data_IF_550101441528
#
_entry.id   IF_550101441528
#
_cell.length_a   1.000
_cell.length_b   1.000
_cell.length_c   1.000
_cell.angle_alpha   90.00
_cell.angle_beta   90.00
_cell.angle_gamma   90.00
#
_symmetry.space_group_name_H-M   'P 1'
#
loop_
_entity.id
_entity.type
_entity.pdbx_description
1 polymer ?
#
# COMPACT_ATOMS: atom_id res chain seq x y z
N UNK A 1 -1.89 15.96 -80.72
CA UNK A 1 -2.62 17.07 -80.20
C UNK A 1 -2.95 16.75 -79.00
N UNK A 2 -2.61 17.95 -78.27
CA UNK A 2 -2.52 18.67 -77.16
C UNK A 2 -3.52 18.99 -76.80
N UNK A 3 -4.59 19.16 -75.39
CA UNK A 3 -4.67 19.81 -75.15
C UNK A 3 -4.62 20.06 -72.88
N UNK A 4 -3.53 21.30 -73.08
CA UNK A 4 -3.22 21.87 -71.54
C UNK A 4 -4.72 22.45 -70.83
N UNK A 5 -5.05 21.77 -69.85
CA UNK A 5 -5.94 22.68 -69.29
C UNK A 5 -4.91 23.59 -67.71
N UNK A 6 -5.12 24.62 -68.27
CA UNK A 6 -4.76 25.47 -66.84
C UNK A 6 -5.59 26.21 -65.97
N UNK A 7 -5.16 25.12 -65.09
CA UNK A 7 -6.35 25.68 -63.29
C UNK A 7 -5.24 26.83 -62.86
N UNK A 8 -5.75 27.98 -62.91
CA UNK A 8 -5.66 29.45 -62.16
C UNK A 8 -6.36 29.14 -61.10
N UNK A 9 -5.50 29.14 -60.26
CA UNK A 9 -6.35 29.49 -58.60
C UNK A 9 -6.35 30.95 -57.89
N UNK A 10 -7.31 31.35 -58.04
CA UNK A 10 -7.14 32.94 -57.92
C UNK A 10 -7.09 32.81 -56.15
N UNK A 11 -5.79 33.66 -55.77
CA UNK A 11 -5.38 33.84 -53.75
C UNK A 11 -6.14 34.40 -53.75
N UNK A 12 -7.43 34.84 -53.07
CA UNK A 12 -7.95 35.82 -51.81
C UNK A 12 -6.76 36.77 -51.78
N UNK A 13 -6.53 38.16 -52.06
CA UNK A 13 -6.08 39.00 -51.42
C UNK A 13 -6.23 39.45 -50.29
N UNK A 14 -5.79 39.30 -49.03
CA UNK A 14 -6.58 39.14 -47.78
C UNK A 14 -6.06 41.00 -47.62
N UNK A 15 -6.79 41.73 -46.97
CA UNK A 15 -6.93 42.96 -47.10
C UNK A 15 -6.12 43.47 -45.89
N UNK A 16 -5.08 44.64 -45.67
CA UNK A 16 -4.16 44.66 -44.97
C UNK A 16 -5.04 45.38 -43.47
N UNK A 17 -6.13 45.61 -43.42
CA UNK A 17 -7.32 46.10 -42.36
C UNK A 17 -7.66 44.83 -42.34
N UNK A 18 -8.27 43.37 -42.65
CA UNK A 18 -8.80 42.45 -41.95
C UNK A 18 -7.56 41.90 -41.29
N UNK A 19 -6.12 41.69 -41.79
CA UNK A 19 -5.06 40.85 -40.82
C UNK A 19 -5.21 41.68 -39.40
N UNK A 20 -5.17 42.99 -39.64
CA UNK A 20 -4.93 44.26 -38.21
C UNK A 20 -6.26 43.91 -37.59
N UNK A 21 -7.53 43.62 -38.24
CA UNK A 21 -8.54 43.12 -37.20
C UNK A 21 -8.37 42.08 -36.27
N UNK A 22 -7.79 40.81 -37.38
CA UNK A 22 -7.44 39.28 -36.44
C UNK A 22 -6.00 39.40 -35.62
N UNK A 23 -5.36 40.18 -35.69
CA UNK A 23 -4.27 40.35 -35.03
C UNK A 23 -4.73 41.40 -33.81
N UNK A 24 -5.50 42.14 -33.57
CA UNK A 24 -5.98 42.90 -32.30
C UNK A 24 -7.17 41.89 -31.71
N UNK A 25 -7.91 41.08 -32.41
CA UNK A 25 -8.85 40.28 -31.81
C UNK A 25 -8.03 39.27 -31.25
N UNK A 26 -7.10 38.42 -31.22
CA UNK A 26 -5.70 37.51 -31.11
C UNK A 26 -5.58 37.96 -29.34
N UNK A 27 -4.59 39.26 -29.93
CA UNK A 27 -4.77 40.02 -28.73
C UNK A 27 -4.85 40.15 -27.44
N UNK A 28 -6.80 40.71 -27.82
CA UNK A 28 -7.90 40.59 -26.81
C UNK A 28 -7.88 39.66 -26.07
N UNK A 29 -7.99 38.60 -27.06
CA UNK A 29 -8.19 36.94 -26.80
C UNK A 29 -7.35 36.27 -25.70
N UNK A 30 -6.19 36.57 -25.86
CA UNK A 30 -4.94 36.28 -25.27
C UNK A 30 -5.21 37.09 -23.89
N UNK A 31 -5.22 38.46 -24.07
CA UNK A 31 -5.26 39.12 -22.39
C UNK A 31 -6.58 38.74 -21.65
N UNK A 32 -7.95 38.51 -22.04
CA UNK A 32 -8.83 37.92 -21.21
C UNK A 32 -8.10 36.82 -20.45
N UNK A 33 -7.71 35.64 -21.32
CA UNK A 33 -7.17 34.63 -20.68
C UNK A 33 -6.22 34.40 -19.43
N UNK A 34 -4.80 35.77 -20.19
CA UNK A 34 -4.19 35.59 -18.63
C UNK A 34 -5.15 36.75 -17.23
N UNK A 35 -6.14 37.31 -17.55
CA UNK A 35 -6.70 38.04 -16.72
C UNK A 35 -7.72 36.83 -16.18
N UNK A 36 -8.15 35.93 -16.98
CA UNK A 36 -9.35 34.99 -15.98
C UNK A 36 -8.04 34.16 -15.54
N UNK A 37 -6.73 33.50 -16.00
CA UNK A 37 -5.85 32.43 -15.15
C UNK A 37 -5.47 33.23 -14.11
N UNK A 38 -4.82 34.80 -13.96
CA UNK A 38 -4.58 35.52 -12.51
C UNK A 38 -5.71 35.47 -11.85
N UNK A 39 -6.94 35.61 -12.10
CA UNK A 39 -7.77 35.74 -11.33
C UNK A 39 -8.47 34.17 -10.91
N UNK A 40 -8.22 33.27 -11.48
CA UNK A 40 -8.43 31.91 -10.62
C UNK A 40 -7.37 31.70 -10.29
N UNK A 41 -5.91 32.24 -10.43
CA UNK A 41 -4.69 31.37 -9.41
C UNK A 41 -5.05 32.30 -7.81
N UNK A 42 -5.46 33.67 -8.11
CA UNK A 42 -5.41 34.71 -7.01
C UNK A 42 -6.28 33.47 -6.22
N UNK A 43 -7.72 33.50 -6.77
CA UNK A 43 -8.45 32.32 -6.11
C UNK A 43 -8.08 30.88 -5.20
N UNK A 44 -7.03 30.27 -5.34
CA UNK A 44 -6.05 29.01 -5.26
C UNK A 44 -5.37 29.60 -4.02
N UNK A 45 -4.99 30.80 -4.39
CA UNK A 45 -3.90 30.85 -3.19
C UNK A 45 -4.38 31.75 -2.15
N UNK A 46 -5.37 31.66 -1.79
CA UNK A 46 -6.39 32.51 -0.71
C UNK A 46 -7.35 31.67 -0.13
N UNK A 47 -7.58 30.01 -0.65
CA UNK A 47 -7.79 28.94 0.13
C UNK A 47 -6.72 27.89 0.83
N UNK A 48 -5.72 28.46 0.60
CA UNK A 48 -4.67 27.24 1.92
C UNK A 48 -4.55 27.72 3.15
N UNK A 49 -5.61 27.04 4.09
CA UNK A 49 -5.69 27.54 5.40
C UNK A 49 -3.90 27.11 5.58
N UNK A 50 -2.98 28.26 6.09
CA UNK A 50 -1.92 28.31 6.96
C UNK A 50 -2.06 27.13 8.21
N UNK A 51 -2.22 25.68 7.99
CA UNK A 51 -1.57 24.84 9.32
C UNK A 51 -0.29 25.57 10.37
N UNK A 52 -0.86 26.58 11.10
CA UNK A 52 0.09 27.07 11.97
C UNK A 52 0.06 25.78 12.91
N UNK A 53 0.53 25.02 12.88
CA UNK A 53 0.66 23.64 14.06
C UNK A 53 1.28 24.21 15.12
N UNK A 54 0.59 24.80 15.95
CA UNK A 54 0.74 25.27 17.47
C UNK A 54 1.38 23.99 18.47
N UNK A 55 2.25 23.44 18.48
CA UNK A 55 2.75 22.40 19.60
C UNK A 55 2.60 22.50 21.15
N UNK A 56 1.50 23.03 21.58
CA UNK A 56 1.44 22.46 22.94
C UNK A 56 2.29 22.33 23.86
N UNK A 57 2.95 22.26 24.49
CA UNK A 57 3.56 21.49 25.13
C UNK A 57 3.40 21.51 26.72
N UNK A 58 3.28 20.45 27.45
CA UNK A 58 2.82 20.48 28.79
C UNK A 58 3.68 19.68 29.17
N UNK A 59 4.29 20.65 30.06
CA UNK A 59 5.01 20.21 31.33
C UNK A 59 4.09 19.35 32.80
N UNK A 60 5.02 18.08 32.44
CA UNK A 60 4.63 17.52 33.68
C UNK A 60 5.84 17.20 34.73
N UNK A 61 5.47 17.60 35.99
CA UNK A 61 6.30 17.63 37.24
C UNK A 61 6.23 15.80 37.69
N UNK A 62 6.70 14.65 37.61
CA UNK A 62 6.21 13.71 38.23
C UNK A 62 7.95 13.17 38.78
N UNK A 63 8.26 13.28 40.00
CA UNK A 63 9.22 12.52 40.94
C UNK A 63 10.36 13.15 40.39
N UNK A 64 10.75 14.46 40.20
CA UNK A 64 12.47 15.16 40.65
C UNK A 64 12.56 14.99 38.67
N UNK A 65 12.22 14.36 37.49
CA UNK A 65 12.24 14.35 36.46
C UNK A 65 11.40 15.14 35.46
N UNK A 66 11.96 15.52 34.18
CA UNK A 66 10.97 16.48 33.63
C UNK A 66 10.90 15.55 32.48
N UNK A 67 9.14 14.68 32.01
CA UNK A 67 8.98 14.01 31.02
C UNK A 67 8.33 14.77 29.80
N UNK A 68 8.54 14.87 28.88
CA UNK A 68 7.66 15.76 27.25
C UNK A 68 6.86 15.00 26.95
N UNK A 69 5.35 15.13 27.41
CA UNK A 69 4.52 14.06 26.55
C UNK A 69 3.79 15.07 25.35
N UNK A 70 3.63 14.47 24.51
CA UNK A 70 2.76 14.47 22.92
C UNK A 70 1.24 14.78 23.41
N UNK A 71 0.33 15.45 23.79
CA UNK A 71 -1.21 15.25 23.46
C UNK A 71 -1.52 15.51 21.98
N UNK A 72 -2.27 15.06 21.34
CA UNK A 72 -2.58 15.14 20.04
C UNK A 72 -4.13 16.00 19.76
N UNK A 73 -4.67 15.92 21.47
CA UNK A 73 -6.11 17.18 21.06
C UNK A 73 -5.84 18.49 22.03
N UNK A 74 -6.26 19.75 21.67
CA UNK A 74 -6.61 20.69 22.23
C UNK A 74 -7.58 21.30 20.71
N UNK A 75 -8.82 20.95 21.71
CA UNK A 75 -10.10 21.75 21.58
C UNK A 75 -9.73 23.22 21.95
N UNK A 76 -10.16 24.09 21.45
CA UNK A 76 -10.45 25.58 21.60
C UNK A 76 -11.91 26.01 21.79
N UNK A 77 -12.31 26.21 23.04
CA UNK A 77 -14.03 26.37 23.61
C UNK A 77 -13.30 27.40 24.16
N UNK A 78 -14.40 28.47 23.64
CA UNK A 78 -14.48 29.65 24.23
C UNK A 78 -15.46 29.77 25.25
N UNK A 79 -15.44 30.06 26.38
CA UNK A 79 -16.44 30.06 27.36
C UNK A 79 -15.63 30.11 28.52
N UNK A 80 -16.16 31.47 29.27
CA UNK A 80 -16.05 31.79 30.81
C UNK A 80 -15.65 30.72 31.86
N UNK A 81 -14.64 31.22 32.82
CA UNK A 81 -14.67 30.70 34.00
C UNK A 81 -15.54 30.76 35.30
N UNK A 82 -16.08 29.67 35.46
CA UNK A 82 -16.35 29.65 36.75
C UNK A 82 -16.14 28.83 38.19
N UNK A 83 -15.46 28.79 39.15
CA UNK A 83 -15.42 28.34 40.50
C UNK A 83 -15.59 26.84 39.86
N UNK A 84 -14.61 26.14 41.03
CA UNK A 84 -14.05 25.11 41.48
C UNK A 84 -15.21 24.52 42.59
N UNK A 85 -15.23 23.28 42.73
CA UNK A 85 -15.74 22.52 44.11
C UNK A 85 -15.36 20.65 43.49
N UNK A 86 -14.38 20.19 44.68
CA UNK A 86 -14.11 19.08 44.74
C UNK A 86 -15.55 17.84 44.74
N UNK A 87 -15.02 16.67 44.91
CA UNK A 87 -16.29 15.52 45.39
C UNK A 87 -15.12 14.55 44.81
N UNK A 88 -15.19 13.66 46.03
CA UNK A 88 -14.27 12.54 46.53
C UNK A 88 -15.15 11.61 45.97
N UNK A 89 -14.55 10.09 45.65
CA UNK A 89 -14.77 8.62 45.82
C UNK A 89 -16.34 8.40 45.01
N UNK A 90 -16.51 7.49 45.02
CA UNK A 90 -16.51 6.13 45.68
C UNK A 90 -16.24 5.02 44.18
N UNK A 91 -15.72 3.92 45.11
CA UNK A 91 -15.03 2.80 44.60
C UNK A 91 -15.97 1.44 44.65
N UNK A 92 -16.89 0.68 43.83
CA UNK A 92 -17.59 0.10 45.02
C UNK A 92 -17.29 -1.77 43.93
N UNK A 93 -16.89 -2.37 45.29
CA UNK A 93 -16.66 -3.51 45.00
C UNK A 93 -18.01 -4.13 44.95
N UNK A 94 -18.32 -5.19 43.97
CA UNK A 94 -18.86 -6.17 44.58
C UNK A 94 -18.42 -7.42 44.20
N UNK A 95 -18.65 -7.77 45.80
CA UNK A 95 -18.27 -9.55 45.60
C UNK A 95 -19.52 -10.38 45.61
N UNK A 96 -18.97 -11.68 45.39
CA UNK A 96 -19.91 -12.82 45.17
C UNK A 96 -20.67 -13.37 46.29
N UNK A 97 -22.24 -13.92 46.09
CA UNK A 97 -22.82 -14.57 46.90
C UNK A 97 -23.96 -15.44 45.93
N UNK A 98 -23.44 -16.99 47.04
CA UNK A 98 -24.20 -17.73 46.83
C UNK A 98 -25.23 -18.60 46.81
N UNK A 99 -25.50 -19.34 45.85
CA UNK A 99 -26.61 -19.97 46.03
C UNK A 99 -27.60 -20.82 47.39
N UNK A 100 -28.96 -20.77 47.95
CA UNK A 100 -29.16 -21.99 48.02
C UNK A 100 -30.77 -22.37 47.21
N UNK A 101 -30.71 -23.84 47.31
CA UNK A 101 -31.58 -24.86 47.24
C UNK A 101 -33.00 -24.94 48.01
N UNK A 102 -33.94 -25.15 47.31
CA UNK A 102 -35.14 -26.35 47.95
C UNK A 102 -36.85 -26.10 47.26
N UNK A 103 -36.85 -27.00 47.01
CA UNK A 103 -38.11 -28.11 46.92
C UNK A 103 -39.18 -28.06 46.07
N UNK A 104 -39.71 -29.15 45.52
CA UNK A 104 -40.49 -30.23 45.86
C UNK A 104 -42.27 -29.69 45.26
N UNK A 105 -43.00 -30.18 44.33
CA UNK A 105 -43.76 -31.12 44.11
C UNK A 105 -44.68 -31.71 43.03
N UNK A 106 -44.65 -32.93 42.91
CA UNK A 106 -45.83 -33.89 42.54
C UNK A 106 -46.37 -33.41 41.31
N UNK A 107 -46.30 -34.42 40.53
CA UNK A 107 -47.39 -34.97 39.38
C UNK A 107 -48.62 -35.85 39.52
N UNK A 108 -49.46 -35.48 38.67
CA UNK A 108 -49.77 -36.92 37.89
C UNK A 108 -50.25 -37.12 36.25
N UNK A 109 -49.95 -38.14 35.89
CA UNK A 109 -50.58 -38.75 34.24
C UNK A 109 -51.02 -38.25 33.25
N UNK A 110 -49.94 -38.83 32.16
CA UNK A 110 -50.44 -39.26 30.50
C UNK A 110 -51.89 -39.49 30.46
N UNK A 111 -52.03 -40.12 29.27
CA UNK A 111 -50.85 -40.64 27.98
C UNK A 111 -50.85 -40.11 26.52
N UNK A 112 -50.55 -40.54 24.97
CA UNK A 112 -50.38 -40.67 24.01
C UNK A 112 -50.56 -39.75 23.13
N UNK A 113 -49.44 -39.99 21.85
CA UNK A 113 -49.60 -40.57 20.64
C UNK A 113 -48.26 -40.25 20.05
N UNK A 114 -47.42 -41.17 19.82
CA UNK A 114 -46.60 -41.33 19.10
C UNK A 114 -46.34 -40.76 17.69
N UNK A 115 -45.67 -40.45 17.31
CA UNK A 115 -45.61 -39.43 16.34
C UNK A 115 -43.54 -39.44 15.62
N UNK A 116 -43.03 -40.75 15.01
CA UNK A 116 -41.93 -40.56 14.67
C UNK A 116 -41.83 -39.34 13.67
N UNK A 117 -41.12 -38.16 14.45
CA UNK A 117 -40.43 -37.07 13.25
C UNK A 117 -39.04 -37.74 13.53
N UNK A 118 -38.13 -37.89 12.06
CA UNK A 118 -37.45 -37.87 11.74
C UNK A 118 -36.41 -37.19 11.56
N UNK A 119 -35.73 -37.28 12.99
CA UNK A 119 -34.41 -36.34 13.12
C UNK A 119 -33.43 -35.99 11.90
N UNK A 120 -33.92 -35.25 10.57
CA UNK A 120 -33.09 -34.91 9.90
C UNK A 120 -31.44 -34.78 10.76
N UNK A 121 -31.07 -35.06 10.05
CA UNK A 121 -29.40 -35.09 10.42
C UNK A 121 -28.64 -33.87 9.16
N UNK A 122 -28.92 -32.82 9.58
CA UNK A 122 -28.41 -32.24 8.63
C UNK A 122 -27.21 -31.95 9.41
N UNK A 123 -25.92 -33.30 8.70
CA UNK A 123 -24.32 -33.40 8.79
C UNK A 123 -24.25 -32.58 7.63
N UNK A 124 -24.17 -31.24 7.53
CA UNK A 124 -23.71 -30.08 6.80
C UNK A 124 -22.00 -30.51 6.85
N UNK A 125 -21.65 -31.77 6.37
CA UNK A 125 -19.84 -32.05 5.91
C UNK A 125 -19.49 -30.66 5.20
N UNK A 126 -18.82 -29.64 6.33
CA UNK A 126 -18.15 -28.66 5.61
C UNK A 126 -17.68 -28.92 4.23
N UNK A 127 -17.68 -28.27 3.03
CA UNK A 127 -17.39 -28.61 1.58
C UNK A 127 -15.93 -28.69 1.73
N UNK A 128 -15.49 -30.32 0.89
CA UNK A 128 -14.01 -30.54 1.13
C UNK A 128 -13.27 -29.77 0.27
N UNK A 129 -13.88 -28.68 -0.22
CA UNK A 129 -13.15 -27.85 -1.44
C UNK A 129 -13.06 -26.72 -0.94
N UNK A 130 -13.03 -26.16 0.20
CA UNK A 130 -13.23 -24.46 0.71
C UNK A 130 -13.87 -23.40 -0.39
N UNK A 131 -14.36 -22.24 0.13
CA UNK A 131 -15.18 -21.39 -0.58
C UNK A 131 -14.27 -20.22 -1.22
N UNK A 132 -14.33 -19.50 -2.40
CA UNK A 132 -13.75 -18.21 -3.20
C UNK A 132 -14.20 -17.29 -1.51
N UNK A 133 -12.95 -16.38 -0.96
CA UNK A 133 -13.11 -15.56 0.23
C UNK A 133 -12.54 -14.01 -0.90
N UNK A 134 -12.78 -13.02 -0.02
CA UNK A 134 -12.02 -12.00 -0.23
C UNK A 134 -10.63 -12.17 0.91
N UNK A 135 -9.62 -11.17 0.66
CA UNK A 135 -8.36 -11.70 0.46
C UNK A 135 -8.46 -11.07 2.26
N UNK A 136 -8.09 -12.30 3.55
CA UNK A 136 -7.40 -11.87 4.81
C UNK A 136 -6.08 -10.79 4.79
N UNK A 137 -5.15 -11.11 4.12
CA UNK A 137 -3.64 -10.59 3.52
C UNK A 137 -3.95 -10.06 2.17
N UNK A 138 -2.74 -8.93 2.22
CA UNK A 138 -2.83 -8.53 1.29
C UNK A 138 -0.99 -7.77 1.17
N UNK A 139 -0.96 -7.79 0.06
CA UNK A 139 0.83 -7.74 -0.49
C UNK A 139 0.80 -6.45 -1.14
N UNK A 140 0.93 -5.08 -0.72
CA UNK A 140 0.01 -3.73 -1.39
C UNK A 140 0.96 -3.32 -2.00
N UNK A 141 2.39 -3.80 -1.82
CA UNK A 141 3.80 -2.71 -1.78
C UNK A 141 5.26 -3.24 -1.66
N UNK A 142 6.23 -2.60 -2.21
CA UNK A 142 6.28 -2.19 -3.21
C UNK A 142 6.85 -2.20 -4.34
N UNK A 143 6.78 -1.98 -5.61
CA UNK A 143 7.12 -2.17 -6.88
C UNK A 143 8.57 -2.18 -7.14
N UNK A 144 9.22 -3.44 -7.08
CA UNK A 144 10.74 -4.07 -6.90
C UNK A 144 11.18 -3.96 -5.81
N UNK A 145 10.40 -3.77 -4.90
CA UNK A 145 10.61 -4.52 -3.85
C UNK A 145 11.07 -5.77 -3.57
N UNK A 146 10.10 -7.14 -4.18
CA UNK A 146 10.17 -8.21 -4.44
C UNK A 146 9.42 -9.33 -3.79
N UNK A 147 7.66 -8.30 -4.15
CA UNK A 147 6.45 -8.68 -3.43
C UNK A 147 6.07 -10.19 -4.33
N UNK A 148 6.77 -10.35 -5.46
CA UNK A 148 6.57 -12.01 -6.05
C UNK A 148 7.30 -12.78 -5.35
N UNK A 149 8.46 -12.41 -4.55
CA UNK A 149 9.59 -13.51 -4.31
C UNK A 149 8.47 -14.00 -3.02
N UNK A 150 8.27 -13.14 -1.76
CA UNK A 150 7.29 -13.33 -0.83
C UNK A 150 6.23 -13.98 -1.02
N UNK A 151 5.18 -13.80 -1.80
CA UNK A 151 4.37 -13.97 -2.43
C UNK A 151 4.61 -16.20 -3.16
N UNK A 152 5.30 -15.77 -3.77
CA UNK A 152 5.55 -17.37 -4.17
C UNK A 152 6.30 -18.04 -3.26
N UNK A 153 7.27 -17.30 -2.04
CA UNK A 153 7.87 -18.14 -0.85
C UNK A 153 6.84 -19.11 0.41
N UNK A 154 5.60 -17.52 0.59
CA UNK A 154 4.74 -18.13 1.37
C UNK A 154 3.55 -18.72 0.95
N UNK A 155 3.72 -19.13 -0.31
CA UNK A 155 2.46 -20.00 -1.24
C UNK A 155 2.87 -21.57 -0.63
N UNK A 156 4.11 -21.96 -0.41
CA UNK A 156 4.29 -23.53 -0.07
C UNK A 156 3.86 -23.36 1.78
N UNK A 157 3.26 -22.71 2.09
CA UNK A 157 2.57 -22.69 3.52
C UNK A 157 1.01 -23.27 2.88
N UNK A 158 0.89 -24.04 3.84
CA UNK A 158 -0.29 -25.07 3.61
C UNK A 158 -1.22 -24.65 3.48
N UNK A 159 -1.21 -23.71 4.77
CA UNK A 159 -2.44 -22.72 5.11
C UNK A 159 -2.74 -21.46 4.38
N UNK A 160 -2.12 -21.14 3.19
CA UNK A 160 -1.92 -19.93 2.54
C UNK A 160 -2.19 -20.62 1.09
N UNK A 161 -3.57 -19.52 0.49
CA UNK A 161 -4.20 -19.79 -0.53
C UNK A 161 -3.82 -18.58 -1.22
N UNK A 162 -3.25 -17.95 -2.40
CA UNK A 162 -3.16 -16.87 -2.84
C UNK A 162 -2.96 -17.07 -4.88
N UNK A 163 -3.73 -16.49 -4.87
CA UNK A 163 -3.72 -16.20 -6.35
C UNK A 163 -2.42 -15.32 -7.15
N UNK A 164 -2.40 -15.88 -7.84
CA UNK A 164 -0.62 -16.26 -8.22
C UNK A 164 -0.37 -14.79 -9.48
N UNK A 165 -1.67 -14.49 -10.41
CA UNK A 165 -1.63 -12.74 -11.03
C UNK A 165 -1.97 -11.78 -9.95
N UNK A 166 -1.97 -10.41 -10.59
CA UNK A 166 -2.44 -9.45 -10.04
C UNK A 166 -3.68 -8.75 -10.01
N UNK A 167 -5.02 -8.73 -8.88
CA UNK A 167 -6.08 -8.16 -9.63
C UNK A 167 -6.02 -6.90 -10.11
N UNK A 168 -4.95 -6.05 -9.47
CA UNK A 168 -5.28 -4.66 -9.66
C UNK A 168 -7.28 -4.21 -9.45
N UNK A 169 -7.49 -4.34 -8.23
CA UNK A 169 -8.97 -4.27 -7.77
C UNK A 169 -9.12 -3.22 -7.24
N UNK A 170 -8.37 -2.79 -6.57
CA UNK A 170 -8.31 -1.48 -5.11
C UNK A 170 -7.55 -0.14 -6.24
N UNK A 171 -6.91 -0.52 -7.19
CA UNK A 171 -6.24 0.80 -8.25
C UNK A 171 -6.93 1.05 -9.84
N UNK A 172 -7.38 -0.16 -9.63
CA UNK A 172 -7.78 0.01 -12.04
C UNK A 172 -9.64 -0.53 -11.76
N UNK A 173 -9.66 -1.50 -10.96
CA UNK A 173 -10.98 -2.25 -11.46
C UNK A 173 -11.90 -2.18 -10.17
N UNK A 174 -12.28 -1.01 -9.43
CA UNK A 174 -12.76 -0.98 -8.43
C UNK A 174 -14.25 -0.86 -8.90
N UNK A 175 -14.62 -0.47 -9.31
CA UNK A 175 -15.68 -0.65 -10.10
C UNK A 175 -16.73 -1.93 -10.65
N UNK A 176 -15.80 -2.87 -10.77
CA UNK A 176 -16.13 -4.41 -10.79
C UNK A 176 -16.83 -4.49 -9.89
N UNK A 177 -16.57 -4.25 -8.44
CA UNK A 177 -17.87 -4.69 -7.36
C UNK A 177 -16.49 -6.03 -6.50
N UNK A 178 -16.92 -6.12 -5.26
CA UNK A 178 -16.45 -7.09 -4.65
C UNK A 178 -16.47 -8.13 -5.14
N UNK A 179 -17.89 -8.89 -5.67
CA UNK A 179 -17.99 -10.10 -6.05
C UNK A 179 -16.91 -10.46 -7.47
N UNK A 180 -17.04 -9.64 -8.21
CA UNK A 180 -15.78 -9.61 -9.13
C UNK A 180 -14.86 -9.98 -8.50
N UNK A 181 -14.07 -9.09 -7.82
CA UNK A 181 -12.73 -9.17 -6.90
C UNK A 181 -12.71 -11.10 -6.45
N UNK A 182 -13.89 -11.21 -5.32
CA UNK A 182 -14.04 -12.63 -4.71
C UNK A 182 -14.19 -13.21 -5.92
N UNK A 183 -14.35 -13.24 -6.85
CA UNK A 183 -14.43 -14.51 -8.21
C UNK A 183 -13.09 -14.74 -8.47
N UNK A 184 -12.03 -13.72 -8.39
CA UNK A 184 -10.39 -14.18 -8.81
C UNK A 184 -10.17 -15.11 -7.94
N UNK A 185 -10.35 -14.75 -6.70
CA UNK A 185 -9.64 -15.78 -5.41
C UNK A 185 -9.68 -17.17 -5.75
N UNK A 186 -8.59 -17.92 -5.15
CA UNK A 186 -8.78 -19.59 -4.80
C UNK A 186 -9.56 -19.78 -3.60
N UNK A 187 -9.96 -20.97 -4.04
CA UNK A 187 -10.61 -21.90 -3.06
C UNK A 187 -10.25 -21.75 -1.91
N UNK A 188 -10.72 -21.47 -0.64
CA UNK A 188 -9.43 -20.96 1.01
C UNK A 188 -10.91 -21.98 1.77
N UNK A 189 -10.14 -22.84 2.76
CA UNK A 189 -10.87 -23.19 3.85
C UNK A 189 -11.26 -22.66 4.34
N UNK A 190 -12.00 -22.92 6.27
CA UNK A 190 -12.24 -21.34 7.16
C UNK A 190 -10.71 -21.56 8.07
N UNK A 191 -9.91 -22.57 8.22
CA UNK A 191 -9.00 -21.87 8.99
C UNK A 191 -7.33 -21.69 8.01
N UNK A 192 -7.86 -21.24 6.48
CA UNK A 192 -6.95 -21.05 5.49
C UNK A 192 -7.09 -19.23 5.48
N UNK A 193 -5.72 -18.63 4.93
CA UNK A 193 -5.46 -17.41 4.74
C UNK A 193 -5.57 -17.31 3.08
N UNK A 194 -6.35 -16.50 2.78
CA UNK A 194 -6.77 -16.14 1.34
C UNK A 194 -5.60 -14.64 1.15
N UNK A 195 -5.03 -14.89 0.42
CA UNK A 195 -3.90 -13.70 -0.47
C UNK A 195 -4.00 -13.24 -1.36
N UNK A 196 -3.74 -11.84 -1.74
CA UNK A 196 -3.17 -11.48 -3.12
C UNK A 196 -2.38 -10.88 -3.01
N UNK A 197 -1.51 -10.17 -4.09
CA UNK A 197 -0.09 -9.12 -4.38
C UNK A 197 -0.36 -8.30 -5.60
N UNK A 198 -0.54 -7.08 -5.07
CA UNK A 198 -0.68 -5.70 -6.01
C UNK A 198 0.09 -4.63 -5.86
N UNK A 199 1.60 -5.17 -6.35
CA UNK A 199 2.25 -4.00 -5.68
C UNK A 199 2.16 -2.38 -5.89
N UNK A 200 1.03 -2.08 -6.51
CA UNK A 200 0.99 -0.41 -6.96
C UNK A 200 0.05 -0.10 -5.88
N UNK A 201 -0.90 -0.72 -4.89
CA UNK A 201 -1.55 -0.44 -4.08
C UNK A 201 -0.98 0.87 -3.02
N UNK A 202 0.17 0.41 -2.69
CA UNK A 202 0.84 0.93 -1.84
C UNK A 202 1.75 2.72 -2.21
N UNK A 203 1.09 3.19 -3.62
CA UNK A 203 1.16 4.43 -4.04
C UNK A 203 0.38 4.84 -4.52
N UNK A 204 -1.43 4.07 -4.37
CA UNK A 204 -2.44 4.26 -5.26
C UNK A 204 -3.12 5.13 -3.71
N UNK A 205 -3.86 6.28 -3.84
CA UNK A 205 -4.37 7.31 -2.83
C UNK A 205 -5.62 6.85 -2.49
N UNK A 206 -6.53 5.79 -2.96
CA UNK A 206 -7.96 5.44 -2.76
C UNK A 206 -7.06 4.11 -1.93
N UNK A 207 -6.74 3.39 -2.45
CA UNK A 207 -6.53 1.95 -2.17
C UNK A 207 -6.59 1.61 -0.76
N UNK A 208 -5.65 2.41 0.35
CA UNK A 208 -6.11 2.20 2.14
C UNK A 208 -7.49 2.19 2.10
N UNK A 209 -7.83 3.23 1.87
CA UNK A 209 -9.75 3.69 1.79
C UNK A 209 -10.60 2.57 1.72
N UNK A 210 -10.16 2.36 0.44
CA UNK A 210 -10.93 1.21 -0.18
C UNK A 210 -10.94 -0.41 0.19
N UNK A 211 -9.34 -0.50 0.59
CA UNK A 211 -9.38 -2.13 1.15
C UNK A 211 -10.32 -1.93 3.04
N UNK A 212 -9.82 -0.84 3.71
CA UNK A 212 -10.57 -0.72 4.89
C UNK A 212 -12.12 -1.01 4.46
N UNK A 213 -13.03 -0.42 3.87
CA UNK A 213 -14.12 -0.38 3.62
C UNK A 213 -14.21 -2.04 3.26
N UNK A 214 -13.47 -2.59 2.77
CA UNK A 214 -13.85 -3.78 2.23
C UNK A 214 -13.55 -5.07 3.78
N UNK A 215 -12.81 -4.30 4.75
CA UNK A 215 -12.00 -5.12 5.43
C UNK A 215 -11.49 -4.85 6.56
N UNK A 216 -12.16 -3.66 7.82
CA UNK A 216 -11.17 -3.20 8.67
C UNK A 216 -9.94 -4.15 9.07
N UNK A 217 -10.11 -5.24 9.32
CA UNK A 217 -9.05 -6.24 10.01
C UNK A 217 -7.99 -6.97 8.96
N UNK A 218 -7.87 -6.33 7.50
CA UNK A 218 -6.89 -6.62 6.56
C UNK A 218 -5.53 -6.49 7.53
N UNK A 219 -4.84 -7.92 7.08
CA UNK A 219 -3.28 -7.80 7.04
C UNK A 219 -2.73 -7.25 5.79
N UNK A 220 -1.76 -6.16 6.16
CA UNK A 220 -1.10 -5.57 4.62
C UNK A 220 0.64 -5.48 4.70
N UNK A 221 0.71 -5.96 3.83
CA UNK A 221 2.76 -6.40 3.80
C UNK A 221 3.00 -5.63 2.60
N UNK A 222 4.25 -4.79 2.97
CA UNK A 222 4.76 -3.79 2.49
C UNK A 222 6.40 -4.51 2.25
N UNK A 223 6.79 -4.96 0.86
CA UNK A 223 8.16 -5.15 0.82
C UNK A 223 8.93 -3.77 0.53
N UNK A 224 9.92 -3.48 1.31
CA UNK A 224 10.64 -2.40 0.80
C UNK A 224 11.75 -2.90 0.69
N UNK A 225 12.52 -1.61 0.06
CA UNK A 225 14.16 -1.99 -0.29
C UNK A 225 14.71 -0.78 -0.79
N UNK A 226 15.89 -0.77 -0.77
CA UNK A 226 17.02 0.80 -0.74
C UNK A 226 16.08 1.38 -2.32
N UNK A 227 15.85 2.84 -2.09
CA UNK A 227 14.96 3.76 -2.67
C UNK A 227 15.73 3.65 -4.08
N UNK A 228 16.99 3.85 -3.90
CA UNK A 228 18.32 3.91 -4.98
C UNK A 228 17.89 2.68 -6.21
N UNK A 229 18.16 1.57 -5.22
CA UNK A 229 18.17 0.46 -6.34
C UNK A 229 17.00 0.08 -6.80
N UNK A 230 15.57 0.13 -6.15
CA UNK A 230 14.74 -0.18 -6.48
C UNK A 230 14.60 1.06 -7.40
N UNK A 231 14.86 2.19 -7.62
CA UNK A 231 14.25 2.91 -8.83
C UNK A 231 15.28 2.22 -10.11
N UNK A 232 16.90 2.34 -9.64
CA UNK A 232 17.59 1.40 -10.74
C UNK A 232 16.66 0.34 -11.57
N UNK A 233 16.33 -0.38 -10.82
CA UNK A 233 15.42 -1.68 -10.86
C UNK A 233 13.93 -1.72 -11.82
N UNK A 234 13.49 -0.44 -11.38
CA UNK A 234 12.53 -0.20 -12.14
C UNK A 234 12.86 -0.09 -13.80
N UNK A 235 13.45 1.37 -13.83
CA UNK A 235 14.28 1.93 -14.77
C UNK A 235 14.88 0.53 -15.80
N UNK A 236 15.25 -0.81 -15.62
CA UNK A 236 16.29 -1.95 -15.87
C UNK A 236 14.54 -2.43 -16.73
N UNK A 237 14.08 -2.35 -16.13
CA UNK A 237 12.71 -3.15 -16.34
C UNK A 237 11.64 -2.52 -17.43
N UNK A 238 11.79 -1.30 -17.26
CA UNK A 238 11.08 -0.66 -18.26
C UNK A 238 11.94 -0.56 -19.99
N UNK A 239 13.06 -0.45 -19.74
CA UNK A 239 14.09 0.05 -20.67
C UNK A 239 14.15 -1.54 -21.60
N UNK A 240 13.68 -3.02 -20.63
CA UNK A 240 13.86 -4.01 -21.42
C UNK A 240 12.80 -4.25 -22.14
N UNK A 241 11.84 -3.66 -22.17
CA UNK A 241 10.40 -3.46 -22.39
C UNK A 241 10.03 -2.21 -23.37
N UNK A 242 11.16 -1.15 -24.03
CA UNK A 242 10.51 -0.12 -24.52
C UNK A 242 12.20 0.41 -24.63
N UNK A 243 12.97 -0.14 -25.54
CA UNK A 243 14.28 0.62 -25.37
C UNK A 243 15.01 1.87 -25.81
N UNK A 244 13.72 2.47 -25.98
CA UNK A 244 13.94 3.63 -26.61
C UNK A 244 13.61 5.07 -25.74
N UNK A 245 13.63 4.75 -24.68
CA UNK A 245 13.43 5.59 -23.60
C UNK A 245 14.39 6.80 -22.87
N UNK A 246 14.50 7.58 -22.58
CA UNK A 246 15.93 8.43 -22.02
C UNK A 246 16.69 7.79 -21.13
N UNK A 247 17.73 7.92 -20.76
CA UNK A 247 18.73 7.86 -19.81
C UNK A 247 17.89 7.71 -18.43
N UNK A 248 18.40 6.74 -17.97
CA UNK A 248 18.28 7.26 -16.23
C UNK A 248 18.64 8.46 -15.53
N UNK A 249 19.33 9.24 -15.59
CA UNK A 249 19.81 10.16 -15.45
C UNK A 249 18.98 11.33 -15.92
N UNK A 250 18.74 11.16 -16.58
CA UNK A 250 17.65 12.28 -17.50
C UNK A 250 16.35 12.32 -17.75
N UNK A 251 15.86 11.18 -16.68
CA UNK A 251 14.53 10.80 -16.11
C UNK A 251 14.43 11.01 -14.95
N UNK A 252 15.95 10.71 -13.71
CA UNK A 252 15.86 11.24 -12.09
C UNK A 252 16.05 12.89 -12.18
N UNK A 253 16.61 13.16 -13.32
CA UNK A 253 16.84 14.75 -12.82
C UNK A 253 16.43 15.77 -13.55
N UNK A 254 15.59 17.20 -13.10
CA UNK A 254 15.22 18.00 -13.46
C UNK A 254 16.41 19.23 -14.16
N UNK A 255 17.21 19.23 -13.13
CA UNK A 255 19.05 19.54 -13.55
C UNK A 255 19.52 18.94 -13.07
N UNK A 256 20.91 17.55 -13.78
CA UNK A 256 21.72 17.34 -13.16
C UNK A 256 23.07 18.07 -11.99
N UNK A 257 23.14 19.02 -12.84
CA UNK A 257 24.45 19.79 -12.31
C UNK A 257 23.68 20.30 -11.04
N UNK A 258 22.80 20.80 -10.87
CA UNK A 258 21.96 21.49 -9.77
C UNK A 258 21.77 20.43 -8.41
N UNK A 259 21.73 19.38 -8.96
CA UNK A 259 21.59 17.88 -7.88
C UNK A 259 19.94 17.62 -8.05
N UNK A 260 18.88 18.66 -9.00
CA UNK A 260 18.00 18.82 -8.46
C UNK A 260 17.20 17.30 -9.18
N UNK A 261 16.54 16.41 -8.10
CA UNK A 261 16.19 15.28 -8.60
C UNK A 261 14.64 15.44 -8.89
N UNK A 262 14.34 14.92 -10.12
CA UNK A 262 12.48 14.81 -10.63
C UNK A 262 12.01 13.88 -9.74
N UNK A 263 11.56 14.10 -8.65
CA UNK A 263 10.42 13.43 -7.75
C UNK A 263 8.98 13.30 -8.12
N UNK A 264 8.68 14.16 -9.35
CA UNK A 264 7.51 13.54 -10.25
C UNK A 264 7.55 12.31 -10.91
N UNK A 265 8.80 11.80 -11.30
CA UNK A 265 9.03 10.73 -11.98
C UNK A 265 8.64 9.33 -10.95
N UNK A 266 7.64 8.27 -11.47
CA UNK A 266 7.23 7.54 -10.65
C UNK A 266 8.14 6.17 -10.02
N UNK A 267 9.33 6.02 -11.08
CA UNK A 267 10.85 5.64 -10.36
C UNK A 267 11.10 5.84 -9.16
N UNK A 268 11.27 7.59 -8.81
CA UNK A 268 12.07 7.92 -7.30
C UNK A 268 10.69 8.47 -6.49
N UNK A 269 9.54 8.67 -7.45
CA UNK A 269 8.07 8.81 -5.92
C UNK A 269 7.97 7.46 -5.35
N UNK A 270 7.99 6.49 -5.83
CA UNK A 270 7.72 5.42 -5.67
C UNK A 270 8.50 5.19 -4.08
N UNK A 271 9.57 5.29 -4.37
CA UNK A 271 11.09 4.94 -3.16
C UNK A 271 10.62 6.39 -1.99
N UNK A 272 9.86 7.28 -2.11
CA UNK A 272 9.63 8.00 -0.65
C UNK A 272 8.90 7.58 0.30
N UNK A 273 8.77 6.35 0.89
CA UNK A 273 7.55 5.44 1.21
C UNK A 273 7.15 6.43 2.38
N UNK A 274 7.33 6.65 3.28
CA UNK A 274 7.01 7.74 4.16
C UNK A 274 6.06 8.50 3.82
N UNK A 275 5.61 9.03 2.61
CA UNK A 275 4.73 9.76 2.19
C UNK A 275 3.50 9.13 1.78
N UNK A 276 3.95 7.92 1.57
CA UNK A 276 2.86 6.62 1.10
C UNK A 276 1.93 6.26 2.59
N UNK A 277 3.24 5.98 3.35
CA UNK A 277 3.06 5.12 4.70
C UNK A 277 1.93 5.88 5.36
N UNK A 278 2.27 7.34 5.53
CA UNK A 278 1.60 8.47 6.31
C UNK A 278 -0.07 8.19 5.87
N UNK A 279 -0.89 7.99 4.09
CA UNK A 279 -2.04 8.17 3.71
C UNK A 279 -2.48 6.44 4.43
N UNK A 280 -1.95 5.72 4.71
CA UNK A 280 -2.25 4.45 5.03
C UNK A 280 -2.54 4.32 6.33
N UNK A 281 -1.51 5.21 7.79
CA UNK A 281 -1.65 4.83 8.52
C UNK A 281 -3.10 5.83 8.77
N UNK A 282 -3.98 6.50 7.52
CA UNK A 282 -5.06 7.05 8.52
C UNK A 282 -6.38 6.13 7.98
N UNK A 283 -5.85 5.19 7.56
CA UNK A 283 -7.30 4.16 8.11
C UNK A 283 -6.28 2.81 8.65
N UNK A 284 -5.12 1.90 8.74
CA UNK A 284 -5.01 1.00 9.21
C UNK A 284 -3.61 1.57 10.47
N UNK A 285 -4.08 1.10 11.71
CA UNK A 285 -2.38 1.34 12.69
C UNK A 285 -1.47 0.50 12.20
N UNK A 286 -0.41 0.89 12.44
CA UNK A 286 0.98 0.34 12.14
C UNK A 286 1.04 -1.33 12.62
N UNK A 287 0.28 -1.93 13.33
CA UNK A 287 0.31 -3.43 14.00
C UNK A 287 -0.07 -4.41 12.62
N UNK A 288 -0.99 -3.41 12.34
CA UNK A 288 -1.90 -4.48 10.66
C UNK A 288 -1.06 -4.11 9.81
N UNK A 289 0.21 -3.64 9.74
CA UNK A 289 1.19 -3.25 8.46
C UNK A 289 2.45 -4.28 8.82
N UNK A 290 2.78 -5.18 8.40
CA UNK A 290 4.08 -5.85 8.03
C UNK A 290 5.32 -5.17 7.46
N UNK A 291 6.59 -4.78 7.51
CA UNK A 291 7.36 -4.11 6.73
C UNK A 291 8.54 -5.68 6.15
N UNK A 292 8.03 -6.05 5.05
CA UNK A 292 9.77 -7.41 4.65
C UNK A 292 10.68 -6.42 3.82
N UNK A 293 12.27 -6.29 4.48
CA UNK A 293 13.48 -6.05 3.68
C UNK A 293 13.67 -6.56 2.34
N UNK A 294 13.62 -5.99 1.27
CA UNK A 294 13.45 -6.82 0.43
C UNK A 294 15.62 -7.57 0.45
N UNK A 295 16.55 -6.58 0.41
CA UNK A 295 17.56 -7.28 0.97
C UNK A 295 17.74 -8.55 1.85
N UNK A 296 17.01 -8.22 3.36
CA UNK A 296 16.98 -9.54 3.81
C UNK A 296 16.06 -11.08 3.15
N UNK A 297 15.54 -10.63 2.20
CA UNK A 297 14.82 -11.41 1.56
C UNK A 297 15.68 -12.38 0.35
N UNK A 298 16.61 -11.81 0.16
CA UNK A 298 17.92 -12.22 -0.62
C UNK A 298 18.66 -13.32 0.16
N UNK A 299 19.56 -12.23 1.29
CA UNK A 299 20.66 -12.84 2.43
C UNK A 299 19.73 -14.11 3.44
N UNK A 300 18.67 -13.65 3.69
CA UNK A 300 17.73 -14.41 4.90
C UNK A 300 16.55 -14.42 4.66
N UNK A 301 16.02 -15.47 3.75
CA UNK A 301 14.70 -15.36 3.32
C UNK A 301 13.75 -15.87 4.21
N UNK A 302 14.14 -16.97 4.73
CA UNK A 302 13.73 -17.94 6.13
C UNK A 302 13.59 -16.97 7.15
N UNK A 303 14.36 -16.30 8.28
CA UNK A 303 13.92 -15.58 8.61
C UNK A 303 12.90 -14.27 8.08
N UNK A 304 12.85 -13.64 6.93
CA UNK A 304 11.64 -12.69 6.44
C UNK A 304 11.10 -13.81 6.70
N UNK A 305 10.39 -15.03 5.92
CA UNK A 305 9.51 -15.80 5.68
C UNK A 305 8.46 -15.81 7.12
N UNK A 306 9.80 -16.10 8.01
CA UNK A 306 9.36 -16.66 10.11
C UNK A 306 8.38 -15.43 10.01
N UNK A 307 9.24 -14.10 10.55
CA UNK A 307 8.38 -13.00 10.64
C UNK A 307 6.60 -12.56 9.72
N UNK A 308 7.15 -12.73 8.61
CA UNK A 308 5.80 -13.20 7.58
C UNK A 308 4.48 -13.84 8.14
N UNK A 309 5.57 -15.13 8.78
CA UNK A 309 4.03 -16.29 9.05
C UNK A 309 3.93 -15.71 10.83
N UNK A 310 4.62 -15.26 11.38
CA UNK A 310 4.17 -14.57 13.15
C UNK A 310 3.33 -13.61 12.65
N UNK A 311 3.51 -12.79 11.99
CA UNK A 311 2.58 -11.61 11.57
C UNK A 311 1.59 -12.22 11.04
N UNK A 312 0.82 -13.08 10.41
CA UNK A 312 -0.21 -13.77 9.68
C UNK A 312 -1.07 -14.84 10.58
N UNK A 313 -0.05 -14.69 11.81
CA UNK A 313 -0.93 -15.74 13.04
C UNK A 313 -0.50 -17.25 12.38
N UNK A 314 0.29 -17.57 11.51
CA UNK A 314 0.93 -18.96 11.31
C UNK A 314 1.79 -19.60 11.53
N UNK A 315 2.07 -21.16 12.17
CA UNK A 315 3.08 -21.52 12.22
C UNK A 315 3.84 -21.71 11.40
N UNK A 316 5.43 -21.30 11.94
CA UNK A 316 6.54 -21.02 11.08
C UNK A 316 6.97 -22.79 10.26
N UNK A 317 6.08 -23.25 9.49
CA UNK A 317 6.62 -24.03 8.49
C UNK A 317 7.49 -23.94 7.08
N UNK A 318 7.57 -22.15 6.86
CA UNK A 318 8.70 -22.18 5.89
C UNK A 318 9.88 -21.72 6.58
N UNK A 319 10.72 -22.51 6.17
CA UNK A 319 12.16 -22.52 6.87
C UNK A 319 13.43 -22.54 6.51
N UNK A 320 14.52 -22.70 6.33
CA UNK A 320 15.71 -22.35 5.74
C UNK A 320 15.75 -23.79 4.56
N UNK A 321 15.39 -25.08 5.43
CA UNK A 321 15.35 -26.33 4.51
C UNK A 321 14.76 -25.96 3.30
N UNK A 322 14.06 -24.80 3.18
CA UNK A 322 12.82 -24.45 1.62
C UNK A 322 13.58 -23.62 0.90
N UNK A 323 14.63 -23.34 0.88
CA UNK A 323 15.61 -22.21 0.34
C UNK A 323 16.94 -23.06 -0.01
N UNK A 324 17.46 -22.61 -1.54
CA UNK A 324 18.17 -22.80 -2.09
C UNK A 324 19.08 -21.70 -2.40
N UNK A 325 20.37 -20.51 -2.50
CA UNK A 325 20.82 -20.20 -3.51
C UNK A 325 21.32 -20.44 -4.59
N UNK A 326 21.05 -19.80 -5.37
CA UNK A 326 21.26 -19.94 -6.86
C UNK A 326 22.21 -19.04 -7.08
N UNK A 327 23.12 -18.89 -7.47
CA UNK A 327 24.79 -18.61 -7.20
C UNK A 327 24.34 -17.65 -9.06
N UNK A 328 23.87 -18.40 -10.44
CA UNK A 328 23.73 -17.66 -11.31
C UNK A 328 22.69 -16.73 -11.17
N UNK A 329 21.67 -16.50 -10.46
CA UNK A 329 20.54 -15.54 -10.40
C UNK A 329 21.31 -14.36 -9.41
N UNK A 330 21.86 -15.60 -8.69
CA UNK A 330 21.97 -14.11 -7.32
C UNK A 330 21.18 -13.99 -6.19
N UNK A 331 19.26 -15.17 -6.06
CA UNK A 331 18.84 -14.88 -5.23
C UNK A 331 18.41 -16.56 -4.59
N UNK A 332 17.70 -16.44 -3.48
CA UNK A 332 17.46 -17.78 -3.37
C UNK A 332 15.72 -18.32 -4.02
N UNK A 333 16.27 -19.34 -3.93
CA UNK A 333 15.51 -20.31 -5.04
C UNK A 333 14.54 -21.20 -3.85
N UNK A 334 13.78 -21.80 -4.07
CA UNK A 334 12.32 -22.86 -3.35
C UNK A 334 12.93 -24.31 -3.97
N UNK A 335 13.68 -24.68 -3.03
CA UNK A 335 13.75 -26.06 -3.01
C UNK A 335 12.13 -26.88 -3.28
N UNK A 336 12.59 -27.95 -3.93
CA UNK A 336 11.28 -28.76 -3.99
C UNK A 336 11.09 -29.83 -3.04
N UNK A 337 9.91 -29.78 -2.70
CA UNK A 337 9.54 -31.50 -1.96
C UNK A 337 10.26 -32.82 -2.55
N UNK A 338 10.81 -33.57 -2.09
CA UNK A 338 11.49 -34.90 -2.81
C UNK A 338 10.82 -35.65 -4.11
N UNK A 339 9.49 -35.53 -4.23
CA UNK A 339 8.64 -35.76 -5.21
C UNK A 339 8.75 -35.42 -6.44
N UNK A 340 9.18 -33.87 -6.81
CA UNK A 340 9.48 -33.33 -7.70
C UNK A 340 10.45 -33.20 -8.32
N UNK A 341 11.22 -33.43 -9.35
CA UNK A 341 12.57 -33.35 -10.33
C UNK A 341 13.09 -31.95 -10.61
N UNK A 342 12.52 -30.94 -10.28
CA UNK A 342 13.42 -29.30 -10.37
C UNK A 342 13.15 -28.17 -9.45
N UNK A 343 14.37 -27.91 -8.95
CA UNK A 343 14.27 -26.91 -7.72
C UNK A 343 13.45 -25.35 -8.54
N UNK A 344 12.09 -24.68 -7.82
CA UNK A 344 11.62 -23.50 -8.75
C UNK A 344 12.09 -22.42 -8.27
N UNK A 345 12.81 -21.86 -9.16
CA UNK A 345 13.34 -20.26 -9.11
C UNK A 345 12.03 -19.30 -9.88
N UNK A 346 12.02 -17.76 -9.05
CA UNK A 346 11.70 -17.05 -9.93
C UNK A 346 11.97 -16.91 -11.98
N UNK A 347 10.90 -16.31 -12.40
CA UNK A 347 10.66 -16.55 -13.92
C UNK A 347 11.82 -15.60 -14.27
N UNK A 348 12.29 -15.88 -15.40
CA UNK A 348 13.28 -15.08 -16.28
C UNK A 348 12.81 -13.77 -15.91
N UNK A 349 12.10 -12.86 -15.87
CA UNK A 349 11.64 -11.80 -15.91
C UNK A 349 11.69 -11.30 -14.51
N UNK A 350 12.55 -11.75 -13.35
CA UNK A 350 13.31 -11.45 -12.01
C UNK A 350 14.57 -11.71 -11.96
N UNK A 351 15.30 -11.02 -11.06
CA UNK A 351 17.06 -10.58 -11.10
C UNK A 351 17.50 -10.45 -12.14
N UNK A 352 17.23 -9.52 -13.02
CA UNK A 352 18.12 -8.98 -14.19
C UNK A 352 19.25 -8.58 -13.35
N UNK A 353 20.40 -8.33 -14.47
CA UNK A 353 21.35 -7.38 -14.14
C UNK A 353 20.81 -5.78 -14.54
N UNK A 354 21.22 -5.14 -13.44
CA UNK A 354 20.82 -3.55 -13.46
C UNK A 354 21.88 -2.89 -14.77
N UNK A 355 21.14 -2.12 -15.29
CA UNK A 355 22.04 -1.32 -15.59
C UNK A 355 23.02 -0.29 -14.91
N UNK A 356 24.29 -0.38 -15.68
CA UNK A 356 25.13 0.61 -14.70
C UNK A 356 24.59 2.16 -15.05
N UNK A 357 25.02 2.50 -13.60
CA UNK A 357 24.84 4.02 -13.22
C UNK A 357 26.18 4.67 -12.64
N UNK A 358 26.05 5.87 -13.47
CA UNK A 358 27.35 6.37 -12.47
C UNK A 358 27.40 6.62 -10.94
N UNK A 359 28.47 7.02 -10.21
CA UNK A 359 28.57 6.52 -8.60
C UNK A 359 27.59 7.50 -8.48
N UNK A 360 28.03 9.27 -9.01
CA UNK A 360 28.08 10.66 -8.40
C UNK A 360 25.95 10.45 -8.63
N UNK A 361 25.52 9.94 -9.43
CA UNK A 361 24.47 9.88 -9.27
C UNK A 361 23.31 8.77 -8.32
N UNK A 362 24.42 8.20 -7.77
CA UNK A 362 23.70 7.01 -6.97
C UNK A 362 23.86 8.26 -5.57
N UNK A 363 24.86 8.83 -5.34
CA UNK A 363 25.21 9.60 -4.22
C UNK A 363 23.88 10.98 -4.11
N UNK A 364 24.05 11.30 -5.09
CA UNK A 364 22.74 12.43 -5.26
C UNK A 364 21.60 11.96 -5.00
N UNK A 365 21.13 11.03 -5.51
CA UNK A 365 19.78 9.89 -5.06
C UNK A 365 19.72 9.53 -3.29
N UNK A 366 21.19 9.09 -2.99
CA UNK A 366 21.38 8.92 -1.95
C UNK A 366 20.63 9.86 -0.61
N UNK A 367 21.32 11.05 -0.83
CA UNK A 367 21.44 12.29 -0.14
C UNK A 367 19.82 12.56 -0.67
N UNK A 368 19.11 12.88 -2.12
CA UNK A 368 17.87 12.58 -2.28
C UNK A 368 16.61 12.32 -0.83
N UNK A 369 17.17 11.03 -0.97
CA UNK A 369 16.12 9.92 0.12
C UNK A 369 16.99 9.79 1.29
N UNK A 370 17.80 10.29 1.63
CA UNK A 370 18.42 10.36 3.38
C UNK A 370 16.84 10.67 4.13
N UNK A 371 16.25 12.36 4.01
CA UNK A 371 15.40 12.66 4.83
C UNK A 371 14.38 11.60 4.94
N UNK A 372 13.88 11.21 4.09
CA UNK A 372 12.41 10.56 3.94
C UNK A 372 13.29 8.93 4.61
N UNK A 373 13.96 8.24 4.03
CA UNK A 373 14.40 7.22 5.03
C UNK A 373 14.30 7.41 6.31
N UNK A 374 14.85 8.50 7.03
CA UNK A 374 15.06 8.26 8.47
C UNK A 374 13.39 9.04 8.96
N UNK A 375 12.93 9.59 8.68
CA UNK A 375 11.71 9.91 8.60
C UNK A 375 10.77 8.24 8.62
N UNK A 376 11.08 7.44 7.56
CA UNK A 376 10.63 6.42 7.02
C UNK A 376 10.76 5.16 8.41
N UNK A 377 11.79 5.15 8.65
CA UNK A 377 12.69 4.47 9.84
C UNK A 377 12.29 4.95 11.72
N UNK A 378 11.86 6.20 11.66
CA UNK A 378 11.24 6.21 12.88
C UNK A 378 10.13 5.88 12.75
N UNK A 379 9.09 6.38 11.74
CA UNK A 379 7.55 5.72 12.13
C UNK A 379 7.49 4.06 12.08
N UNK A 380 8.42 3.08 11.53
CA UNK A 380 8.27 2.08 11.18
C UNK A 380 8.65 1.46 12.56
N UNK A 381 10.00 2.27 13.29
CA UNK A 381 10.38 1.61 14.27
C UNK A 381 11.62 0.81 13.92
N UNK A 382 12.15 0.72 12.90
CA UNK A 382 13.03 -0.23 12.03
C UNK A 382 14.00 0.42 11.43
N UNK A 383 15.36 0.54 11.44
CA UNK A 383 16.42 1.10 10.63
C UNK A 383 16.62 -0.24 9.27
N UNK A 384 16.34 0.14 7.98
CA UNK A 384 16.43 -0.99 7.08
C UNK A 384 18.14 -1.00 6.83
N UNK A 385 19.16 0.33 6.85
CA UNK A 385 20.26 0.20 6.45
C UNK A 385 20.42 0.61 5.27
N UNK A 386 19.81 2.02 4.38
CA UNK A 386 19.98 2.39 3.39
C UNK A 386 20.50 3.75 2.77
N UNK A 387 21.98 3.12 3.84
CA UNK A 387 22.86 4.96 3.96
C UNK A 387 24.00 4.20 2.90
#
# INVERSE_FOLDING_TARGET
MAYRFLSSRVVPSSNRQTRRFLFIFSLSLSFTYLCYSLIFCSDTIMQSPSYEEHRCLLLHNIGGKKLLQKSHYCTLGSGEAKGIRDANQDVVLLQRGTSPAVNQSKTPAAPISVQERRASNNNTSAPKFGNKRLPNAIIVGVKKGGTRAVLEFIRIHPDVRAVGTEPHFFDRNYDRGLDWYRSLMPRTLDSQITMEKTPSYFVTKEAPKRIFNMSRDSKLIVVVRNPVTRAISDYTQTLSKKPDIPTFEALAFKNRTLGLVDSSWNAIRIGMYVLHLENWLQYFPLSQIHFVSGERLITDPAGELGRVQDFLGLKRIVTDKHFYFNKTKGFPCLKKPESSSLPRCLGKSKGRTHVQIDQDVIEQLREFYRPFNIKFYEMVGHNFRWD
#
